data_IF_451749779185
#
_entry.id   IF_451749779185
#
_cell.length_a   1.000
_cell.length_b   1.000
_cell.length_c   1.000
_cell.angle_alpha   90.00
_cell.angle_beta   90.00
_cell.angle_gamma   90.00
#
_symmetry.space_group_name_H-M   'P 1'
#
loop_
_entity.id
_entity.type
_entity.pdbx_description
1 polymer ?
#
# COMPACT_ATOMS: atom_id res chain seq x y z
N UNK A 1 32.93 4.03 -63.26
CA UNK A 1 31.33 3.88 -63.41
C UNK A 1 30.49 3.29 -62.48
N UNK A 2 30.17 3.63 -61.58
CA UNK A 2 29.42 3.44 -60.48
C UNK A 2 27.96 3.74 -60.47
N UNK A 3 27.03 2.63 -60.92
CA UNK A 3 25.69 2.41 -60.60
C UNK A 3 25.48 2.00 -59.26
N UNK A 4 25.09 3.45 -58.95
CA UNK A 4 24.55 4.15 -57.86
C UNK A 4 22.36 3.36 -57.68
N UNK A 5 22.21 2.10 -56.92
CA UNK A 5 21.59 1.24 -56.79
C UNK A 5 20.39 2.38 -55.77
N UNK A 6 19.34 3.15 -56.34
CA UNK A 6 18.27 3.70 -55.41
C UNK A 6 17.74 2.55 -55.52
N UNK A 7 17.51 1.87 -53.95
CA UNK A 7 16.64 1.15 -53.21
C UNK A 7 15.09 2.24 -52.79
N UNK A 8 14.37 1.88 -53.95
CA UNK A 8 13.03 2.86 -53.72
C UNK A 8 12.12 1.50 -53.21
N UNK A 9 11.88 1.98 -51.76
CA UNK A 9 11.00 1.00 -50.80
C UNK A 9 9.85 1.13 -51.94
N UNK A 10 8.95 -0.88 -52.11
CA UNK A 10 7.76 -0.21 -52.83
C UNK A 10 6.15 0.00 -52.02
N UNK A 11 5.16 0.74 -52.32
CA UNK A 11 4.25 1.50 -51.58
C UNK A 11 3.96 0.34 -50.24
N UNK A 12 3.89 -0.68 -50.70
CA UNK A 12 3.11 -2.27 -49.62
C UNK A 12 4.51 -1.67 -48.38
N UNK A 13 5.41 -1.82 -48.75
CA UNK A 13 6.95 -2.31 -47.75
C UNK A 13 6.51 -0.68 -46.67
N UNK A 14 6.29 0.60 -47.40
CA UNK A 14 5.98 1.97 -46.89
C UNK A 14 4.84 1.79 -45.49
N UNK A 15 3.79 1.38 -46.03
CA UNK A 15 2.71 1.38 -45.06
C UNK A 15 2.70 0.55 -43.91
N UNK A 16 3.69 -0.98 -44.04
CA UNK A 16 4.07 -2.28 -43.44
C UNK A 16 5.57 -1.16 -42.34
N UNK A 17 6.21 -0.29 -42.82
CA UNK A 17 7.19 0.33 -42.13
C UNK A 17 6.38 1.31 -40.82
N UNK A 18 5.32 1.72 -41.75
CA UNK A 18 4.71 2.80 -40.83
C UNK A 18 3.86 2.28 -39.69
N UNK A 19 3.24 1.10 -40.06
CA UNK A 19 2.41 0.47 -39.34
C UNK A 19 3.31 -0.01 -37.86
N UNK A 20 4.62 -0.21 -38.80
CA UNK A 20 5.38 -1.19 -37.13
C UNK A 20 6.27 -0.05 -36.64
N UNK A 21 6.28 0.95 -37.28
CA UNK A 21 6.44 2.47 -36.41
C UNK A 21 5.33 2.82 -35.23
N UNK A 22 4.30 2.83 -36.07
CA UNK A 22 3.32 3.40 -35.20
C UNK A 22 3.02 2.43 -33.65
N UNK A 23 2.92 1.26 -34.06
CA UNK A 23 2.86 0.31 -32.74
C UNK A 23 4.35 0.43 -32.00
N UNK A 24 5.22 0.55 -32.36
CA UNK A 24 6.66 1.03 -31.36
C UNK A 24 6.31 2.12 -31.08
N UNK A 25 5.78 3.06 -31.38
CA UNK A 25 5.61 4.70 -30.65
C UNK A 25 4.27 4.35 -29.62
N UNK A 26 3.31 3.53 -29.84
CA UNK A 26 2.36 3.22 -29.41
C UNK A 26 2.68 2.66 -28.17
N UNK A 27 3.58 1.47 -28.19
CA UNK A 27 4.23 0.89 -27.24
C UNK A 27 5.20 1.55 -26.54
N UNK A 28 5.86 2.52 -26.86
CA UNK A 28 6.74 3.29 -26.15
C UNK A 28 6.15 4.40 -25.43
N UNK A 29 4.76 4.80 -25.82
CA UNK A 29 4.06 5.73 -25.27
C UNK A 29 2.86 5.13 -23.99
N UNK A 30 2.61 3.84 -24.28
CA UNK A 30 2.01 2.98 -23.23
C UNK A 30 3.08 2.68 -22.25
N UNK A 31 4.25 2.41 -23.01
CA UNK A 31 5.60 2.27 -21.37
C UNK A 31 5.97 3.36 -20.56
N UNK A 32 5.83 4.69 -21.18
CA UNK A 32 5.64 6.23 -20.79
C UNK A 32 5.21 6.66 -19.58
N UNK A 33 4.00 5.82 -20.28
CA UNK A 33 2.80 6.41 -19.00
C UNK A 33 2.51 5.27 -18.25
N UNK A 34 2.62 3.77 -18.65
CA UNK A 34 2.98 2.98 -17.36
C UNK A 34 4.03 3.19 -16.45
N UNK A 35 4.02 3.62 -15.28
CA UNK A 35 4.70 3.86 -13.84
C UNK A 35 5.56 2.98 -13.80
N UNK A 36 6.18 1.37 -15.05
CA UNK A 36 6.53 0.62 -14.86
C UNK A 36 7.91 0.54 -13.73
N UNK A 37 7.93 0.13 -12.54
CA UNK A 37 9.00 -0.14 -11.69
C UNK A 37 9.85 -1.22 -12.40
N UNK A 38 11.02 -0.99 -12.80
CA UNK A 38 12.08 -1.93 -13.41
C UNK A 38 12.11 -2.88 -13.09
N UNK A 39 11.88 -4.42 -13.37
CA UNK A 39 12.16 -5.60 -13.37
C UNK A 39 13.81 -5.79 -12.61
N UNK A 40 14.40 -5.05 -12.52
CA UNK A 40 15.56 -5.16 -11.10
C UNK A 40 14.78 -4.79 -9.55
N UNK A 41 13.82 -4.45 -9.89
CA UNK A 41 13.49 -4.24 -8.32
C UNK A 41 12.62 -5.03 -8.17
N UNK A 42 11.79 -6.19 -8.78
CA UNK A 42 11.50 -7.43 -8.62
C UNK A 42 12.51 -8.62 -7.95
N UNK A 43 13.61 -8.63 -7.67
CA UNK A 43 14.34 -9.33 -7.09
C UNK A 43 14.57 -8.66 -5.43
N UNK A 44 13.58 -8.60 -5.01
CA UNK A 44 13.75 -8.79 -3.55
C UNK A 44 14.46 -7.58 -2.66
N UNK A 45 13.60 -6.68 -1.95
CA UNK A 45 13.61 -6.11 -0.86
C UNK A 45 14.10 -4.92 -1.36
N UNK A 46 13.46 -3.83 -1.98
CA UNK A 46 12.95 -2.17 -1.99
C UNK A 46 12.21 -2.25 -0.86
N UNK A 47 12.53 -2.17 0.37
CA UNK A 47 11.83 -1.29 1.70
C UNK A 47 11.22 -0.57 1.52
N UNK A 48 9.83 -1.04 1.79
CA UNK A 48 8.60 -0.41 1.35
C UNK A 48 8.93 1.19 2.13
N UNK A 49 8.99 2.76 1.57
CA UNK A 49 9.79 3.77 2.56
C UNK A 49 8.98 4.36 3.57
N UNK A 50 9.73 4.23 4.69
CA UNK A 50 9.00 4.88 6.21
C UNK A 50 8.01 5.82 5.51
N UNK A 51 6.57 5.64 6.05
CA UNK A 51 5.71 6.77 6.27
C UNK A 51 5.09 6.60 4.50
N UNK A 52 5.10 5.57 3.64
CA UNK A 52 4.19 5.73 3.06
C UNK A 52 2.94 5.43 3.39
N UNK A 53 1.94 5.82 2.21
CA UNK A 53 0.38 5.60 2.17
C UNK A 53 0.21 4.09 1.79
N UNK A 54 0.25 3.35 2.62
CA UNK A 54 -0.08 1.90 2.20
C UNK A 54 -1.93 1.44 2.21
N UNK A 55 -2.40 0.85 1.44
CA UNK A 55 -4.29 0.33 1.02
C UNK A 55 -3.29 -1.18 0.70
N UNK A 56 -4.53 -2.21 1.44
CA UNK A 56 -4.67 -3.57 0.55
C UNK A 56 -5.84 -3.03 -0.25
N UNK A 57 -6.02 -3.49 -1.62
CA UNK A 57 -7.32 -3.91 -2.15
C UNK A 57 -7.40 -5.01 -2.60
N UNK A 58 -8.66 -5.55 -2.10
CA UNK A 58 -9.22 -6.95 -3.02
C UNK A 58 -10.71 -6.84 -3.57
N UNK A 59 -10.92 -7.77 -4.45
CA UNK A 59 -12.39 -7.91 -4.81
C UNK A 59 -11.91 -8.36 -6.56
N UNK A 60 -13.17 -8.63 -7.19
CA UNK A 60 -13.02 -9.90 -7.91
C UNK A 60 -13.19 -9.15 -9.50
N UNK A 61 -13.29 -7.25 -9.46
CA UNK A 61 -13.45 -6.73 -10.81
C UNK A 61 -12.48 -5.60 -10.15
N UNK A 62 -11.00 -5.82 -9.45
CA UNK A 62 -10.50 -4.73 -9.39
C UNK A 62 -8.52 -5.45 -9.66
N UNK A 63 -7.97 -5.04 -9.51
CA UNK A 63 -6.28 -5.38 -9.53
C UNK A 63 -6.38 -5.84 -7.71
N UNK A 64 -6.55 -6.55 -6.99
CA UNK A 64 -6.07 -7.40 -5.93
C UNK A 64 -4.59 -7.09 -5.54
N UNK A 65 -4.62 -6.30 -4.36
CA UNK A 65 -2.84 -6.15 -4.29
C UNK A 65 -2.74 -5.06 -3.10
N UNK A 66 -1.38 -5.15 -2.70
CA UNK A 66 -1.22 -3.72 -1.75
C UNK A 66 -0.35 -2.65 -2.54
N UNK A 67 -0.76 -1.53 -2.73
CA UNK A 67 -0.57 -0.59 -2.77
C UNK A 67 0.15 0.21 -2.24
N UNK A 68 1.36 1.20 -2.06
CA UNK A 68 2.15 1.98 -1.48
C UNK A 68 2.25 3.40 -2.97
N UNK A 69 1.82 4.74 -1.89
CA UNK A 69 2.09 5.69 -2.43
C UNK A 69 3.05 6.88 -1.42
N UNK A 70 3.95 8.08 -1.94
CA UNK A 70 4.57 8.51 -1.20
C UNK A 70 3.64 9.96 -0.01
N UNK A 71 1.82 9.69 -0.61
CA UNK A 71 1.31 10.52 -0.06
C UNK A 71 -0.05 9.67 0.23
N UNK A 72 -1.03 10.71 1.15
CA UNK A 72 -2.28 10.18 0.93
C UNK A 72 -2.84 10.21 -0.37
N UNK A 73 -3.84 9.19 -0.81
CA UNK A 73 -4.65 9.40 -1.99
C UNK A 73 -5.91 9.38 -1.20
N UNK A 74 -7.10 10.03 -2.54
CA UNK A 74 -8.48 9.43 -2.61
C UNK A 74 -8.85 7.85 -2.87
N UNK A 75 -9.89 7.57 -2.81
CA UNK A 75 -10.52 6.75 -2.86
C UNK A 75 -10.34 6.41 -4.84
N UNK A 76 -10.76 7.18 -5.15
CA UNK A 76 -11.27 7.61 -6.90
C UNK A 76 -9.93 7.11 -7.58
N UNK A 77 -8.76 7.83 -7.23
CA UNK A 77 -7.59 7.84 -7.61
C UNK A 77 -7.13 6.48 -6.99
N UNK A 78 -7.15 5.33 -5.83
CA UNK A 78 -6.83 4.15 -5.65
C UNK A 78 -7.53 3.17 -6.50
N UNK A 79 -9.11 3.45 -7.12
CA UNK A 79 -9.40 2.58 -7.85
C UNK A 79 -9.18 2.68 -9.29
N UNK A 80 -8.76 3.60 -9.62
CA UNK A 80 -7.72 3.52 -10.96
C UNK A 80 -7.00 3.49 -11.24
N UNK A 81 -6.02 3.18 -10.19
CA UNK A 81 -4.80 2.75 -9.78
C UNK A 81 -5.20 1.04 -10.10
N UNK A 82 -6.32 0.56 -9.61
CA UNK A 82 -6.71 -0.77 -9.27
C UNK A 82 -7.53 -1.21 -10.47
N UNK A 83 -7.51 -0.55 -11.69
CA UNK A 83 -8.00 -1.00 -13.34
C UNK A 83 -9.56 -0.33 -13.01
N UNK A 84 -10.10 0.32 -12.10
CA UNK A 84 -11.69 0.64 -12.27
C UNK A 84 -11.74 2.16 -12.29
N UNK A 85 -12.30 2.51 -13.46
CA UNK A 85 -12.64 4.20 -13.84
C UNK A 85 -13.84 4.21 -12.82
N UNK A 86 -14.25 5.19 -11.93
CA UNK A 86 -14.63 5.08 -10.66
C UNK A 86 -16.27 5.88 -11.62
N UNK A 87 -15.87 6.14 -12.86
CA UNK A 87 -17.01 7.41 -13.57
C UNK A 87 -17.61 6.89 -14.50
N UNK A 88 -17.64 5.43 -14.20
CA UNK A 88 -18.44 4.37 -14.92
C UNK A 88 -19.25 3.90 -14.44
N UNK A 89 -19.14 3.86 -13.22
CA UNK A 89 -19.94 2.68 -12.04
C UNK A 89 -20.43 3.66 -11.07
N UNK A 90 -21.86 3.75 -10.92
CA UNK A 90 -22.16 4.49 -9.05
C UNK A 90 -21.81 3.77 -8.00
N UNK A 91 -21.20 4.32 -7.28
CA UNK A 91 -20.70 3.38 -6.14
C UNK A 91 -21.28 4.19 -4.90
N UNK A 92 -21.30 2.89 -4.13
CA UNK A 92 -21.69 2.77 -2.56
C UNK A 92 -20.13 2.94 -1.55
N UNK A 93 -19.98 3.65 -1.00
CA UNK A 93 -18.85 4.08 -0.36
C UNK A 93 -18.85 4.19 1.52
N UNK A 94 -18.55 3.84 2.24
CA UNK A 94 -18.55 4.43 3.62
C UNK A 94 -18.51 6.04 3.48
N UNK A 95 -18.78 6.83 4.67
CA UNK A 95 -18.10 8.07 5.05
C UNK A 95 -16.30 8.14 5.58
N UNK A 96 -15.39 8.43 5.45
CA UNK A 96 -14.44 8.20 5.85
C UNK A 96 -13.46 8.83 4.71
N UNK A 97 -12.06 9.24 5.28
CA UNK A 97 -10.87 9.71 4.45
C UNK A 97 -9.97 8.40 4.68
N UNK A 98 -9.55 7.36 3.43
CA UNK A 98 -8.37 6.23 3.45
C UNK A 98 -7.41 6.79 3.99
N UNK A 99 -7.47 5.79 5.12
CA UNK A 99 -5.85 6.17 5.92
C UNK A 99 -4.90 5.24 5.62
N UNK A 100 -3.47 5.45 6.10
CA UNK A 100 -2.70 3.99 5.82
C UNK A 100 -3.07 2.96 6.49
N UNK A 101 -2.43 1.44 6.41
CA UNK A 101 -3.17 0.33 6.58
C UNK A 101 -4.69 0.00 6.94
N UNK A 102 -5.32 0.43 5.59
CA UNK A 102 -6.99 0.42 5.25
C UNK A 102 -6.68 -0.82 4.27
N UNK A 103 -7.23 -1.95 4.75
CA UNK A 103 -7.80 -2.64 3.64
C UNK A 103 -9.34 -2.54 2.80
N UNK A 104 -9.45 -2.15 1.67
CA UNK A 104 -10.41 -2.18 0.53
C UNK A 104 -10.87 -3.35 -0.06
N UNK A 105 -12.63 -3.51 0.31
CA UNK A 105 -13.18 -4.86 -0.24
C UNK A 105 -13.97 -4.19 -1.51
N UNK A 106 -13.57 -4.38 -2.44
CA UNK A 106 -14.19 -3.36 -3.54
C UNK A 106 -15.29 -4.88 -4.63
N UNK A 107 -16.66 -5.00 -4.18
CA UNK A 107 -17.12 -5.92 -4.63
C UNK A 107 -18.46 -5.06 -5.59
N UNK A 108 -19.18 -5.63 -6.68
CA UNK A 108 -20.16 -5.17 -7.49
C UNK A 108 -21.20 -6.23 -7.16
N UNK A 109 -22.85 -5.45 -6.98
CA UNK A 109 -23.59 -5.28 -7.06
C UNK A 109 -24.57 -5.33 -8.19
N UNK A 110 -24.84 -6.23 -9.49
CA UNK A 110 -25.04 -5.67 -10.27
C UNK A 110 -24.47 -4.26 -11.20
N UNK A 111 -25.78 -2.91 -11.32
CA UNK A 111 -24.52 -1.78 -11.92
C UNK A 111 -23.90 -1.10 -10.91
N UNK A 112 -23.55 -0.96 -9.34
CA UNK A 112 -23.30 -0.38 -8.59
C UNK A 112 -21.91 -1.43 -8.05
N UNK A 113 -20.89 -0.34 -7.83
CA UNK A 113 -19.77 -0.59 -6.60
C UNK A 113 -20.20 -0.46 -5.50
N UNK A 114 -20.11 -1.86 -4.77
CA UNK A 114 -19.92 -1.78 -2.95
C UNK A 114 -18.52 -1.92 -2.56
N UNK A 115 -18.08 -0.50 -1.80
CA UNK A 115 -16.51 -0.49 -1.23
C UNK A 115 -16.80 -0.30 0.01
N UNK A 116 -15.88 -1.28 0.92
CA UNK A 116 -15.98 -1.54 2.17
C UNK A 116 -14.69 -1.32 2.21
N UNK A 117 -14.20 -0.52 3.60
CA UNK A 117 -13.37 -0.04 4.37
C UNK A 117 -13.04 -1.18 5.57
N UNK A 118 -12.11 -1.80 5.88
CA UNK A 118 -11.29 -2.51 7.28
C UNK A 118 -10.16 -2.32 6.93
N UNK A 119 -9.99 -2.50 8.78
CA UNK A 119 -8.50 -2.53 9.18
C UNK A 119 -7.28 -4.04 8.51
N UNK A 120 -6.47 -3.21 7.47
CA UNK A 120 -5.95 -3.86 7.09
C UNK A 120 -4.87 -5.22 8.20
N UNK A 121 -4.77 -6.38 7.73
CA UNK A 121 -4.49 -7.31 8.94
C UNK A 121 -2.80 -6.86 9.58
N UNK A 122 -2.87 -7.38 11.01
CA UNK A 122 -1.82 -6.90 12.01
C UNK A 122 -0.09 -7.21 11.32
N UNK A 123 -0.20 -8.60 10.57
CA UNK A 123 0.86 -8.85 10.12
C UNK A 123 1.29 -8.49 8.98
N UNK A 124 0.58 -8.35 7.69
CA UNK A 124 0.71 -7.21 6.82
C UNK A 124 0.72 -5.85 7.21
N UNK A 125 0.38 -5.16 8.40
CA UNK A 125 1.01 -3.58 8.94
C UNK A 125 2.15 -3.75 9.16
N UNK A 126 2.97 -4.59 10.18
CA UNK A 126 4.08 -4.82 10.65
C UNK A 126 5.14 -5.27 9.13
N UNK A 127 4.77 -6.26 8.64
CA UNK A 127 5.59 -6.56 6.76
C UNK A 127 5.60 -4.94 6.27
N UNK A 128 4.60 -4.05 5.88
CA UNK A 128 4.88 -2.74 5.15
C UNK A 128 5.38 -1.49 6.14
N UNK A 129 5.43 -1.41 7.37
CA UNK A 129 6.20 -0.62 8.50
C UNK A 129 5.12 0.28 8.77
N UNK A 130 3.87 0.02 9.03
CA UNK A 130 2.86 0.42 9.47
C UNK A 130 2.98 0.15 11.09
N UNK A 131 2.70 1.69 11.85
CA UNK A 131 2.56 1.63 13.08
C UNK A 131 0.97 0.96 13.59
N UNK A 132 0.96 0.05 14.66
CA UNK A 132 -0.42 -0.41 15.44
C UNK A 132 -0.52 -0.08 16.54
N UNK A 133 -1.59 0.44 16.69
CA UNK A 133 -2.34 1.68 17.82
C UNK A 133 -2.07 0.52 19.09
N UNK A 134 -1.41 1.06 19.92
CA UNK A 134 -0.85 0.09 21.18
C UNK A 134 -2.00 -0.13 22.30
N UNK A 135 -3.37 0.59 22.30
CA UNK A 135 -4.43 0.61 22.94
C UNK A 135 -5.48 -0.41 22.14
N UNK A 136 -4.97 -0.44 20.97
CA UNK A 136 -6.39 -1.44 20.50
C UNK A 136 -5.75 -2.65 19.99
N UNK A 137 -4.68 -2.85 19.82
CA UNK A 137 -3.88 -4.33 19.37
C UNK A 137 -4.03 -5.19 20.53
N UNK A 138 -4.60 -6.44 20.27
CA UNK A 138 -4.40 -7.85 21.25
C UNK A 138 -2.95 -8.37 21.76
N UNK A 139 -2.96 -9.23 22.50
CA UNK A 139 -2.14 -10.07 23.29
C UNK A 139 -1.22 -10.72 21.44
N UNK A 140 -2.15 -11.59 21.30
CA UNK A 140 -1.62 -12.30 20.32
C UNK A 140 -0.42 -11.55 19.00
N UNK A 141 -1.46 -10.01 18.94
CA UNK A 141 -0.86 -9.41 17.50
C UNK A 141 0.29 -8.73 17.83
N UNK A 142 0.76 -8.32 19.26
CA UNK A 142 1.85 -7.75 20.08
C UNK A 142 2.82 -8.95 19.82
N UNK A 143 2.53 -10.46 20.21
CA UNK A 143 3.39 -11.05 19.23
C UNK A 143 4.27 -11.54 17.97
N UNK A 144 3.23 -10.55 17.24
CA UNK A 144 3.61 -10.79 16.01
C UNK A 144 5.22 -9.79 15.69
N UNK A 145 5.16 -8.95 16.76
CA UNK A 145 6.37 -7.46 16.79
C UNK A 145 8.40 -8.55 17.09
N UNK A 146 9.05 -9.01 16.41
CA UNK A 146 10.19 -9.35 16.87
C UNK A 146 10.62 -8.75 18.14
N UNK A 147 10.99 -9.65 19.06
CA UNK A 147 11.22 -9.68 20.49
C UNK A 147 9.99 -9.41 21.34
N UNK A 148 8.74 -9.54 20.94
CA UNK A 148 7.64 -9.20 21.98
C UNK A 148 7.37 -10.61 22.25
N UNK A 149 7.44 -11.44 23.37
CA UNK A 149 7.04 -13.01 23.73
C UNK A 149 5.65 -12.85 24.23
N UNK A 150 5.18 -13.76 24.57
CA UNK A 150 3.58 -14.01 25.66
C UNK A 150 3.98 -13.01 26.77
N UNK A 151 4.61 -13.42 27.35
CA UNK A 151 5.58 -12.96 28.90
C UNK A 151 5.30 -11.11 28.69
N UNK A 152 5.47 -10.69 27.51
CA UNK A 152 5.45 -9.01 27.66
C UNK A 152 4.51 -8.63 27.16
N UNK A 153 4.01 -9.51 25.83
CA UNK A 153 2.76 -9.05 25.18
C UNK A 153 1.45 -8.81 26.55
N UNK A 154 1.17 -10.08 27.37
CA UNK A 154 1.00 -10.16 28.52
C UNK A 154 0.55 -8.58 29.60
N UNK A 155 1.64 -8.46 30.11
CA UNK A 155 2.48 -7.20 30.77
C UNK A 155 2.05 -5.95 29.86
N UNK A 156 1.84 -5.85 28.65
CA UNK A 156 1.87 -4.47 27.77
C UNK A 156 -0.12 -4.16 27.51
N UNK A 157 -0.59 -5.50 27.69
CA UNK A 157 -2.22 -5.33 27.92
C UNK A 157 -2.64 -5.33 29.29
N UNK A 158 -2.04 -6.44 30.55
CA UNK A 158 -2.31 -5.52 31.83
C UNK A 158 -2.04 -4.45 32.03
N UNK A 159 -1.08 -3.99 31.72
CA UNK A 159 -0.50 -2.34 32.07
C UNK A 159 -1.51 -1.10 31.79
N UNK A 160 -2.26 -1.31 30.08
CA UNK A 160 -3.47 -0.53 29.61
C UNK A 160 -4.75 -1.00 30.63
N UNK A 161 -4.84 -1.75 31.21
CA UNK A 161 -6.06 -2.29 32.17
C UNK A 161 -5.71 -1.54 33.38
N UNK A 162 -4.86 -1.99 34.30
CA UNK A 162 -4.67 -1.51 35.27
C UNK A 162 -4.29 -0.14 35.64
N UNK A 163 -3.63 0.68 34.61
CA UNK A 163 -2.86 2.19 34.51
C UNK A 163 -3.91 2.81 33.48
N UNK A 164 -4.70 2.38 32.85
CA UNK A 164 -5.59 3.13 31.57
C UNK A 164 -4.44 3.34 30.40
N UNK A 165 -5.24 3.67 29.45
CA UNK A 165 -4.58 3.24 28.22
C UNK A 165 -3.41 4.58 27.81
N UNK A 166 -2.23 3.64 27.55
CA UNK A 166 -0.97 4.40 27.28
C UNK A 166 -1.33 6.28 26.16
N UNK A 167 -0.64 7.25 27.04
CA UNK A 167 -0.96 8.21 26.48
C UNK A 167 -0.10 8.85 25.39
N UNK A 168 1.04 8.36 25.31
CA UNK A 168 2.43 8.57 24.57
C UNK A 168 3.40 6.79 24.44
N UNK A 169 4.09 6.94 23.58
CA UNK A 169 4.71 5.59 23.48
C UNK A 169 5.84 5.41 24.19
N UNK A 170 6.18 6.57 24.70
CA UNK A 170 7.14 6.45 25.77
C UNK A 170 6.99 5.71 27.63
N UNK A 171 5.26 5.67 27.45
CA UNK A 171 5.19 4.81 28.50
C UNK A 171 5.17 3.29 28.16
N UNK A 172 5.43 2.58 27.50
CA UNK A 172 5.88 1.44 27.26
C UNK A 172 6.82 1.06 28.05
N UNK A 173 8.11 2.18 28.55
CA UNK A 173 9.19 1.85 29.66
C UNK A 173 8.46 1.58 30.86
N UNK A 174 7.61 2.17 31.32
CA UNK A 174 6.86 1.72 32.54
C UNK A 174 6.63 -0.09 32.66
N UNK A 175 6.48 -0.63 31.87
CA UNK A 175 6.15 -1.50 31.53
C UNK A 175 7.61 -2.93 31.97
N UNK A 176 7.16 -3.64 32.90
CA UNK A 176 7.93 -4.33 33.64
C UNK A 176 8.78 -5.53 32.65
N UNK A 177 9.61 -5.49 32.27
CA UNK A 177 10.85 -6.02 31.40
C UNK A 177 10.62 -5.27 30.47
N UNK A 178 10.47 -4.01 30.19
CA UNK A 178 10.58 -3.22 29.02
C UNK A 178 11.40 -2.05 29.42
N UNK A 179 12.97 -2.74 29.05
CA UNK A 179 14.16 -1.38 28.89
C UNK A 179 13.88 -1.06 27.66
N UNK A 180 15.21 -0.14 27.67
CA UNK A 180 15.59 1.44 26.63
C UNK A 180 15.72 0.42 25.56
N UNK A 181 16.81 -0.55 25.25
CA UNK A 181 17.28 -1.55 24.04
C UNK A 181 16.03 -2.17 23.48
N UNK A 182 14.74 -2.52 24.58
CA UNK A 182 13.87 -3.31 23.65
C UNK A 182 12.56 -2.29 23.31
N UNK A 183 12.56 -1.26 23.77
CA UNK A 183 11.87 -0.10 23.72
C UNK A 183 12.08 0.18 22.16
N UNK A 184 13.50 0.95 22.51
CA UNK A 184 14.08 1.01 20.99
C UNK A 184 13.68 -0.22 19.53
N UNK A 185 14.07 -1.43 20.29
CA UNK A 185 13.39 -2.19 18.91
C UNK A 185 11.84 -2.14 18.53
N UNK A 186 11.05 -1.91 19.75
CA UNK A 186 9.69 -1.65 19.40
C UNK A 186 9.30 -0.44 18.83
N UNK A 187 9.90 0.51 19.10
CA UNK A 187 8.78 1.67 18.91
C UNK A 187 8.91 1.94 17.44
N UNK A 188 9.22 1.16 16.85
CA UNK A 188 8.82 1.36 15.23
C UNK A 188 7.54 0.88 14.68
N UNK A 189 6.95 0.09 15.30
CA UNK A 189 6.06 -0.93 15.19
C UNK A 189 4.51 -0.48 15.69
N UNK A 190 4.64 -0.01 16.54
CA UNK A 190 3.83 0.81 17.62
C UNK A 190 3.68 2.51 17.36
N UNK A 191 1.99 2.36 18.03
CA UNK A 191 1.68 3.76 17.76
C UNK A 191 1.22 4.10 18.82
N UNK A 192 0.29 5.61 19.53
CA UNK A 192 -0.80 5.62 20.45
C UNK A 192 -1.37 6.69 19.60
N UNK A 193 -2.59 6.19 19.64
CA UNK A 193 -3.66 7.06 18.79
C UNK A 193 -3.90 6.66 17.42
N UNK A 194 -5.35 6.84 16.62
CA UNK A 194 -5.13 6.32 15.31
C UNK A 194 -4.87 7.64 14.82
N UNK A 195 -3.11 7.41 13.64
CA UNK A 195 -2.79 8.37 12.76
C UNK A 195 -3.57 9.80 12.11
N UNK A 196 -3.92 10.23 12.83
CA UNK A 196 -4.59 11.76 12.16
C UNK A 196 -3.02 12.68 11.71
N UNK A 197 -2.54 12.52 10.64
CA UNK A 197 -1.30 12.93 10.47
C UNK A 197 -1.18 14.36 11.31
N UNK A 198 -0.40 14.69 11.60
CA UNK A 198 0.44 16.26 11.92
C UNK A 198 -0.27 17.13 10.97
N UNK A 199 -1.58 18.02 11.32
CA UNK A 199 -1.87 19.27 10.16
C UNK A 199 -0.92 20.08 10.45
N UNK A 200 -0.28 20.68 9.35
CA UNK A 200 1.03 21.57 8.68
C UNK A 200 0.34 22.93 9.87
#
# INVERSE_FOLDING_TARGET
MEKRRRWTLFPEQRILLAVLLLIFLLFYWIRSRSGFLPWEDMKGTHPVPLNSFVVEVEGDHVLSGIYTFPQPIGIDELLEEAGVSPTDVPREAPPGRLETGTKITVSQNGQRLRIVLKPMNPAKKILYGIPIDLNEIAAEELMLIPGIGPTLAQRIVRYREDKGRFARLDELRNVSGIGRKKFDSFRRYLSVGSHTAPTP
#
